data_IF_378590928925
#
_entry.id   IF_378590928925
#
_cell.length_a   1.000
_cell.length_b   1.000
_cell.length_c   1.000
_cell.angle_alpha   90.00
_cell.angle_beta   90.00
_cell.angle_gamma   90.00
#
_symmetry.space_group_name_H-M   'P 1'
#
loop_
_entity.id
_entity.type
_entity.pdbx_description
1 polymer ?
#
# COMPACT_ATOMS: atom_id res chain seq x y z
N UNK A 1 14.31 2.71 13.96
CA UNK A 1 12.89 3.32 14.03
C UNK A 1 13.04 3.72 12.64
N UNK A 2 12.16 2.97 11.64
CA UNK A 2 11.83 3.34 10.27
C UNK A 2 10.70 4.21 10.33
N UNK A 3 11.14 5.37 9.35
CA UNK A 3 9.70 6.20 9.26
C UNK A 3 8.81 5.76 8.29
N UNK A 4 8.06 5.21 7.70
CA UNK A 4 7.75 4.29 6.84
C UNK A 4 5.86 4.01 7.28
N UNK A 5 5.31 4.33 6.51
CA UNK A 5 3.74 4.72 6.69
C UNK A 5 3.22 3.39 7.49
N UNK A 6 3.50 2.53 7.46
CA UNK A 6 2.70 1.45 8.12
C UNK A 6 3.37 1.72 9.59
N UNK A 7 4.44 2.07 9.67
CA UNK A 7 4.96 1.97 11.08
C UNK A 7 3.71 3.11 11.85
N UNK A 8 3.10 3.92 11.51
CA UNK A 8 2.69 5.18 12.31
C UNK A 8 1.15 4.63 12.44
N UNK A 9 0.55 3.57 11.67
CA UNK A 9 -0.39 2.56 11.94
C UNK A 9 -0.33 1.76 12.91
N UNK A 10 0.80 0.79 12.95
CA UNK A 10 1.26 -0.45 14.15
C UNK A 10 2.59 -0.89 13.52
N UNK A 11 3.53 -0.77 14.76
CA UNK A 11 4.40 -1.11 14.53
C UNK A 11 4.73 -2.46 14.33
N UNK A 12 5.03 -2.95 13.31
CA UNK A 12 5.51 -4.54 12.95
C UNK A 12 6.91 -5.00 13.12
N UNK A 13 7.28 -5.99 13.68
CA UNK A 13 8.33 -6.50 14.02
C UNK A 13 8.92 -7.12 12.97
N UNK A 14 10.07 -7.46 12.34
CA UNK A 14 10.52 -8.62 11.47
C UNK A 14 9.81 -10.49 11.78
N UNK A 15 10.02 -10.38 12.69
CA UNK A 15 9.33 -11.75 13.02
C UNK A 15 7.94 -11.29 13.46
N UNK A 16 6.89 -10.82 13.44
CA UNK A 16 5.61 -11.04 13.35
C UNK A 16 4.63 -11.77 12.54
N UNK A 17 4.10 -12.88 12.70
CA UNK A 17 3.51 -13.66 12.19
C UNK A 17 2.45 -12.83 10.74
N UNK A 18 2.51 -11.86 10.76
CA UNK A 18 1.54 -10.75 10.33
C UNK A 18 1.86 -9.46 9.56
N UNK A 19 1.37 -9.33 7.95
CA UNK A 19 1.77 -8.16 7.59
C UNK A 19 0.71 -7.16 7.46
N UNK A 20 0.58 -5.96 7.14
CA UNK A 20 -0.08 -4.96 7.14
C UNK A 20 -0.44 -4.41 6.17
N UNK A 21 -1.85 -4.33 5.08
CA UNK A 21 -2.95 -4.32 4.33
C UNK A 21 -3.24 -2.77 4.65
N UNK A 22 -2.62 -1.53 3.61
CA UNK A 22 -3.07 -0.28 3.94
C UNK A 22 -4.01 0.20 2.58
N UNK A 23 -4.92 0.57 2.53
CA UNK A 23 -5.87 1.15 1.68
C UNK A 23 -5.98 2.63 1.30
N UNK A 24 -5.65 3.09 0.58
CA UNK A 24 -5.79 4.79 0.26
C UNK A 24 -6.42 5.82 -0.80
N UNK A 25 -7.61 4.78 -0.89
CA UNK A 25 -8.48 5.25 -1.99
C UNK A 25 -9.90 4.68 -1.80
N UNK A 26 -11.09 4.97 -2.53
CA UNK A 26 -12.20 4.33 -2.13
C UNK A 26 -12.78 4.74 -0.89
N UNK A 27 -14.29 4.33 -0.71
CA UNK A 27 -14.85 4.42 0.52
C UNK A 27 -13.76 4.26 2.04
N UNK A 28 -14.61 5.24 2.97
CA UNK A 28 -13.87 5.09 4.22
C UNK A 28 -13.98 4.11 5.22
N UNK A 29 -13.19 2.90 5.27
CA UNK A 29 -13.79 1.83 6.10
C UNK A 29 -13.78 2.01 8.00
N UNK A 30 -13.89 0.97 8.65
CA UNK A 30 -14.09 1.57 9.95
C UNK A 30 -12.64 1.93 10.59
N UNK A 31 -11.48 1.69 10.01
CA UNK A 31 -10.04 2.10 10.32
C UNK A 31 -9.80 3.04 9.82
N UNK A 32 -10.69 4.10 8.73
CA UNK A 32 -9.86 5.18 8.08
C UNK A 32 -9.08 6.21 9.05
N UNK A 33 -8.12 6.89 8.48
CA UNK A 33 -7.40 7.61 9.56
C UNK A 33 -6.58 8.64 8.68
N UNK A 34 -6.06 9.67 9.08
CA UNK A 34 -4.58 10.39 8.70
C UNK A 34 -3.68 10.37 9.14
N UNK A 35 -2.61 9.77 8.49
CA UNK A 35 -1.04 10.21 9.26
C UNK A 35 -0.30 10.79 8.50
N UNK A 36 0.67 11.33 9.31
CA UNK A 36 1.34 12.19 8.74
C UNK A 36 3.18 11.20 8.54
N UNK A 37 3.55 11.04 7.16
CA UNK A 37 4.56 10.34 6.88
C UNK A 37 5.65 11.26 6.36
N UNK A 38 7.11 10.81 5.71
CA UNK A 38 7.66 10.97 4.33
C UNK A 38 7.50 9.95 3.43
N UNK A 39 7.22 10.77 2.29
CA UNK A 39 6.26 10.17 1.35
C UNK A 39 7.99 10.85 0.08
N UNK A 40 8.82 11.52 0.43
CA UNK A 40 9.98 12.11 0.09
C UNK A 40 10.96 12.44 0.77
N UNK A 41 12.41 12.16 0.35
CA UNK A 41 13.76 13.06 0.57
C UNK A 41 13.28 14.62 1.11
N UNK A 42 12.98 15.07 2.24
CA UNK A 42 12.92 16.33 2.47
C UNK A 42 11.34 16.48 2.60
N UNK A 43 10.50 16.03 2.10
CA UNK A 43 9.28 16.06 2.21
C UNK A 43 7.99 15.17 3.23
N UNK A 44 7.25 15.61 4.47
CA UNK A 44 6.77 14.89 4.83
C UNK A 44 4.87 15.66 4.95
N UNK A 45 4.44 14.59 4.53
CA UNK A 45 2.52 15.40 3.81
C UNK A 45 1.90 14.41 4.81
N UNK A 46 0.89 14.40 5.12
CA UNK A 46 -0.61 14.24 5.52
C UNK A 46 -1.07 13.17 4.17
N UNK A 47 -1.04 11.83 4.72
CA UNK A 47 -1.34 10.88 4.38
C UNK A 47 -3.14 10.00 4.34
N UNK A 48 -3.61 10.21 3.65
CA UNK A 48 -5.41 9.62 4.08
C UNK A 48 -5.56 8.41 3.72
N UNK A 49 -5.41 7.59 4.97
CA UNK A 49 -5.72 5.85 4.72
C UNK A 49 -7.23 5.66 5.05
N UNK A 50 -7.87 5.26 3.77
CA UNK A 50 -9.54 5.06 3.83
C UNK A 50 -9.89 3.62 4.50
N UNK A 51 -8.81 2.41 4.65
CA UNK A 51 -9.02 1.33 5.47
C UNK A 51 -7.54 0.63 5.50
N UNK A 52 -7.24 -0.08 7.44
CA UNK A 52 -6.21 -0.54 7.00
C UNK A 52 -6.11 -1.84 8.14
N UNK A 53 -6.06 -2.93 7.79
CA UNK A 53 -5.93 -4.38 8.89
C UNK A 53 -4.75 -4.93 8.99
N UNK A 54 -4.59 -5.75 9.45
CA UNK A 54 -3.57 -7.18 9.96
C UNK A 54 -4.01 -8.12 8.77
N UNK A 55 -2.95 -8.74 7.98
CA UNK A 55 -2.80 -9.71 7.13
C UNK A 55 -1.88 -11.16 7.59
N UNK A 56 -2.50 -11.96 7.39
CA UNK A 56 -2.28 -12.92 7.57
C UNK A 56 -1.38 -13.81 6.33
N UNK A 57 -0.10 -14.60 7.10
CA UNK A 57 0.09 -14.82 5.42
C UNK A 57 -0.68 -16.36 4.74
N UNK A 58 -0.99 -16.82 3.78
CA UNK A 58 -1.52 -17.10 3.11
C UNK A 58 -3.25 -16.77 2.68
N UNK A 59 -3.38 -15.57 3.03
CA UNK A 59 -4.22 -14.65 3.25
C UNK A 59 -4.75 -13.90 1.52
N UNK A 60 -5.82 -14.21 0.89
CA UNK A 60 -5.68 -13.75 -0.82
C UNK A 60 -6.39 -12.44 -0.38
N UNK A 61 -6.37 -11.60 -1.16
CA UNK A 61 -6.62 -10.21 -1.04
C UNK A 61 -7.30 -10.03 -2.42
N UNK A 62 -8.45 -9.89 -3.34
CA UNK A 62 -8.76 -9.46 -3.83
C UNK A 62 -8.87 -7.96 -4.17
N UNK A 63 -7.81 -7.92 -5.34
CA UNK A 63 -7.70 -6.57 -5.81
C UNK A 63 -8.30 -5.79 -6.99
N UNK A 64 -8.79 -5.19 -6.85
CA UNK A 64 -9.31 -4.88 -8.46
C UNK A 64 -8.38 -4.19 -9.31
N UNK A 65 -8.45 -4.79 -10.92
CA UNK A 65 -7.36 -4.57 -11.62
C UNK A 65 -7.50 -3.50 -12.35
N UNK A 66 -7.34 -2.17 -11.93
CA UNK A 66 -7.21 -0.74 -12.77
C UNK A 66 -5.96 -0.94 -13.66
N UNK A 67 -5.80 0.07 -14.64
CA UNK A 67 -4.71 0.67 -15.28
C UNK A 67 -3.44 1.12 -14.45
N UNK A 68 -2.85 0.43 -14.09
CA UNK A 68 -1.56 0.50 -13.29
C UNK A 68 -0.30 -0.42 -12.88
N UNK A 69 0.47 -0.39 -11.96
CA UNK A 69 1.55 -0.76 -11.35
C UNK A 69 1.33 -1.19 -10.19
N UNK A 70 1.85 -2.95 -10.46
CA UNK A 70 1.89 -3.47 -8.88
C UNK A 70 3.40 -3.61 -8.52
N UNK A 71 3.59 -3.08 -6.86
CA UNK A 71 5.17 -3.18 -6.84
C UNK A 71 4.79 -4.02 -5.52
N UNK A 72 6.07 -5.07 -5.59
CA UNK A 72 6.31 -6.38 -5.03
C UNK A 72 7.02 -5.70 -3.25
N UNK A 73 7.94 -5.41 -3.90
CA UNK A 73 9.39 -4.98 -2.55
C UNK A 73 10.20 -3.33 -3.38
N UNK A 74 9.79 -2.77 -4.17
CA UNK A 74 10.05 -0.89 -4.21
C UNK A 74 11.05 -1.59 -5.43
N UNK A 75 11.48 -2.93 -5.64
CA UNK A 75 12.74 -2.90 -7.28
C UNK A 75 12.12 -3.88 -7.87
N UNK A 76 10.82 -4.82 -7.63
CA UNK A 76 9.97 -5.02 -8.33
C UNK A 76 8.34 -4.60 -8.98
N UNK A 77 8.37 -4.09 -10.34
CA UNK A 77 7.61 -3.90 -10.66
C UNK A 77 6.60 -4.63 -11.84
N UNK A 78 5.27 -4.66 -11.85
CA UNK A 78 4.12 -5.05 -12.93
C UNK A 78 3.36 -4.24 -13.32
N UNK A 79 3.80 -3.74 -14.56
CA UNK A 79 2.69 -2.94 -15.15
C UNK A 79 1.79 -3.25 -16.16
N UNK A 80 0.53 -3.41 -15.60
CA UNK A 80 -0.96 -3.87 -15.84
C UNK A 80 -1.70 -2.32 -17.00
N UNK A 81 -1.69 -2.44 -18.50
CA UNK A 81 -2.02 -1.74 -19.48
C UNK A 81 -3.40 -2.59 -19.91
N UNK A 82 -4.48 -1.97 -19.81
CA UNK A 82 -5.77 -3.28 -20.53
C UNK A 82 -5.30 -3.18 -22.15
N UNK A 83 -5.40 -4.53 -22.47
CA UNK A 83 -5.27 -5.01 -24.16
C UNK A 83 -5.53 -4.59 -25.21
N UNK A 84 -4.64 -3.24 -25.30
CA UNK A 84 -4.75 -2.55 -26.75
C UNK A 84 -3.60 -2.77 -27.30
N UNK A 85 -3.70 -4.17 -28.07
CA UNK A 85 -2.48 -4.68 -29.58
C UNK A 85 -1.98 -3.40 -29.62
N UNK A 86 -0.44 -3.79 -28.81
CA UNK A 86 0.79 -3.37 -29.36
C UNK A 86 1.48 -1.86 -29.53
N UNK A 87 1.24 -1.08 -27.93
CA UNK A 87 2.17 -0.59 -28.30
C UNK A 87 3.29 0.25 -27.31
N UNK A 88 4.81 0.04 -27.06
CA UNK A 88 5.02 0.62 -25.70
C UNK A 88 5.20 1.74 -25.37
N UNK A 89 5.04 2.24 -23.77
CA UNK A 89 4.96 3.40 -23.12
C UNK A 89 6.03 4.15 -23.56
#
# INVERSE_FOLDING_TARGET
MGFFLGSRLEPIAIDDPFGLYIRMDGEPGSTATTVRAPIAPGAVSDVDIMDWRRIMPGEQISIDLHPGTIALDGERKLSFCPIKKFMPC
#
